data_IF_700089005878
#
_entry.id   IF_700089005878
#
_cell.length_a   1.000
_cell.length_b   1.000
_cell.length_c   1.000
_cell.angle_alpha   90.00
_cell.angle_beta   90.00
_cell.angle_gamma   90.00
#
_symmetry.space_group_name_H-M   'P 1'
#
loop_
_entity.id
_entity.type
_entity.pdbx_description
1 polymer ?
#
# COMPACT_ATOMS: atom_id res chain seq x y z
N UNK A 1 -5.62 7.90 -50.98
CA UNK A 1 -7.01 7.35 -49.89
C UNK A 1 -6.37 7.58 -48.17
N UNK A 2 -6.77 8.21 -47.11
CA UNK A 2 -6.53 8.63 -46.08
C UNK A 2 -6.33 7.60 -44.88
N UNK A 3 -5.42 7.23 -44.31
CA UNK A 3 -5.83 6.23 -43.48
C UNK A 3 -5.37 6.87 -41.95
N UNK A 4 -6.54 6.31 -40.87
CA UNK A 4 -6.55 6.96 -39.59
C UNK A 4 -6.76 5.74 -38.57
N UNK A 5 -5.78 5.57 -37.67
CA UNK A 5 -5.98 4.51 -36.48
C UNK A 5 -6.89 5.19 -35.84
N UNK A 6 -7.26 4.05 -34.62
CA UNK A 6 -7.83 3.68 -33.35
C UNK A 6 -8.19 3.13 -32.92
N UNK A 7 -8.04 3.23 -31.54
CA UNK A 7 -8.02 1.87 -30.25
C UNK A 7 -9.52 1.42 -30.40
N UNK A 8 -9.71 0.17 -30.33
CA UNK A 8 -11.52 -0.22 -30.68
C UNK A 8 -11.55 -1.36 -29.29
N UNK A 9 -10.66 -1.55 -28.70
CA UNK A 9 -10.66 -2.61 -27.42
C UNK A 9 -9.26 -3.01 -26.89
N UNK A 10 -9.81 -3.01 -25.56
CA UNK A 10 -8.67 -3.62 -24.63
C UNK A 10 -9.11 -5.17 -24.19
N UNK A 11 -8.43 -5.78 -23.66
CA UNK A 11 -8.31 -7.08 -23.05
C UNK A 11 -7.37 -6.87 -21.78
N UNK A 12 -7.84 -7.10 -20.78
CA UNK A 12 -7.16 -7.12 -19.57
C UNK A 12 -7.01 -9.00 -19.42
N UNK A 13 -5.16 -9.19 -18.84
CA UNK A 13 -5.07 -10.81 -18.53
C UNK A 13 -4.60 -10.79 -17.20
N UNK A 14 -5.28 -11.00 -16.07
CA UNK A 14 -4.53 -10.21 -14.57
C UNK A 14 -5.86 -9.78 -13.92
N UNK A 15 -5.03 -9.26 -12.20
CA UNK A 15 -6.00 -8.50 -11.43
C UNK A 15 -5.85 -6.91 -12.27
N UNK A 16 -7.28 -6.39 -12.09
CA UNK A 16 -7.68 -5.17 -12.78
C UNK A 16 -7.64 -3.98 -11.59
N UNK A 17 -7.83 -4.98 -10.39
CA UNK A 17 -8.76 -4.01 -9.35
C UNK A 17 -9.47 -3.16 -9.21
N UNK A 18 -10.63 -4.05 -9.97
CA UNK A 18 -11.66 -3.83 -10.21
C UNK A 18 -12.37 -2.23 -11.63
N UNK A 19 -10.85 -1.93 -12.40
CA UNK A 19 -10.75 -1.23 -13.46
C UNK A 19 -11.40 -1.69 -14.69
N UNK A 20 -12.73 -0.38 -15.22
CA UNK A 20 -13.60 -0.85 -16.26
C UNK A 20 -12.57 -0.94 -17.51
N UNK A 21 -13.15 -1.77 -18.21
CA UNK A 21 -12.14 -1.62 -20.07
C UNK A 21 -12.51 -0.10 -20.69
N UNK A 22 -13.53 0.56 -19.97
CA UNK A 22 -13.56 2.21 -20.62
C UNK A 22 -12.54 2.79 -19.84
N UNK A 23 -12.16 2.57 -18.78
CA UNK A 23 -11.36 2.99 -17.80
C UNK A 23 -9.60 2.38 -18.60
N UNK A 24 -9.57 1.70 -18.76
CA UNK A 24 -8.63 0.93 -19.37
C UNK A 24 -8.16 1.26 -20.65
N UNK A 25 -8.77 1.22 -21.77
CA UNK A 25 -9.08 2.36 -22.97
C UNK A 25 -8.65 3.31 -23.03
N UNK A 26 -8.51 4.01 -22.12
CA UNK A 26 -8.78 5.70 -21.87
C UNK A 26 -7.03 5.68 -21.47
N UNK A 27 -6.24 4.54 -21.66
CA UNK A 27 -4.73 4.89 -20.84
C UNK A 27 -3.59 5.00 -22.09
N UNK A 28 -4.96 4.27 -23.34
CA UNK A 28 -3.80 4.17 -24.65
C UNK A 28 -4.39 4.99 -25.66
N UNK A 29 -3.62 5.81 -25.99
CA UNK A 29 -3.51 6.58 -27.20
C UNK A 29 -3.06 6.24 -28.53
N UNK A 30 -3.44 6.76 -30.11
CA UNK A 30 -2.82 6.71 -30.73
C UNK A 30 -2.86 7.77 -31.95
N UNK A 31 -2.18 8.43 -32.98
CA UNK A 31 -2.33 9.61 -33.85
C UNK A 31 -3.40 9.65 -33.58
N UNK A 32 -4.00 10.85 -33.55
CA UNK A 32 -5.31 11.62 -34.17
C UNK A 32 -5.70 12.29 -35.89
N UNK A 33 -4.79 11.98 -36.35
CA UNK A 33 -4.81 12.80 -38.13
C UNK A 33 -4.50 11.11 -38.65
N UNK A 34 -4.40 11.27 -39.55
CA UNK A 34 -4.84 10.10 -40.69
C UNK A 34 -2.96 9.85 -40.54
N UNK A 35 -2.68 8.52 -40.67
CA UNK A 35 -0.67 8.42 -40.87
C UNK A 35 -0.24 8.16 -42.08
N UNK A 36 -1.35 7.84 -43.22
CA UNK A 36 -0.82 7.75 -44.57
C UNK A 36 -2.06 9.03 -45.48
N UNK A 37 -1.78 9.69 -45.97
CA UNK A 37 -2.66 10.97 -46.68
C UNK A 37 -1.78 10.95 -48.48
N UNK A 38 -2.63 11.68 -48.94
CA UNK A 38 -1.92 12.74 -49.84
C UNK A 38 -1.59 10.92 -51.04
N UNK A 39 -0.88 11.25 -51.40
CA UNK A 39 -0.01 10.25 -52.69
C UNK A 39 1.42 9.42 -51.72
N UNK A 40 1.13 9.12 -50.19
CA UNK A 40 1.72 8.75 -49.86
C UNK A 40 1.06 7.23 -50.12
N UNK A 41 2.10 5.91 -49.24
CA UNK A 41 1.62 4.49 -49.62
C UNK A 41 1.98 3.89 -48.26
N UNK A 42 2.90 4.63 -47.44
CA UNK A 42 3.14 4.01 -45.96
C UNK A 42 3.20 5.45 -45.29
N UNK A 43 3.28 4.50 -43.94
CA UNK A 43 3.13 5.53 -42.56
C UNK A 43 3.86 5.36 -41.31
N UNK A 44 3.89 5.94 -40.35
CA UNK A 44 4.37 4.95 -38.99
C UNK A 44 3.02 5.65 -37.99
N UNK A 45 2.76 4.28 -37.51
CA UNK A 45 1.64 4.81 -36.04
C UNK A 45 2.17 5.07 -34.77
N UNK A 46 2.49 6.06 -33.81
CA UNK A 46 2.49 6.36 -32.85
C UNK A 46 1.71 6.13 -31.77
N UNK A 47 2.18 5.45 -30.68
CA UNK A 47 1.14 5.31 -29.84
C UNK A 47 1.90 5.75 -28.16
N UNK A 48 0.98 6.11 -27.52
CA UNK A 48 1.21 7.05 -25.90
C UNK A 48 0.51 5.95 -24.73
N UNK A 49 0.96 5.44 -23.84
CA UNK A 49 0.33 4.64 -22.88
C UNK A 49 -0.06 5.57 -21.63
N UNK A 50 -0.50 5.79 -20.91
CA UNK A 50 -0.51 6.70 -19.97
C UNK A 50 -1.73 6.44 -18.94
N UNK A 51 -1.09 5.90 -17.80
CA UNK A 51 -2.57 5.18 -16.55
C UNK A 51 -2.76 6.31 -15.93
N UNK A 52 -2.00 7.64 -16.16
CA UNK A 52 -2.90 8.59 -15.32
C UNK A 52 -3.76 9.68 -16.03
N UNK A 53 -4.08 9.32 -16.99
CA UNK A 53 -5.60 8.96 -17.52
C UNK A 53 -7.16 8.81 -16.34
N UNK A 54 -6.94 8.27 -15.52
CA UNK A 54 -7.26 7.38 -14.49
C UNK A 54 -6.89 7.90 -13.36
N UNK A 55 -7.78 7.97 -12.31
CA UNK A 55 -7.64 8.77 -10.63
C UNK A 55 -6.80 8.24 -9.77
N UNK A 56 -5.82 8.13 -9.13
CA UNK A 56 -5.48 7.30 -8.45
C UNK A 56 -3.97 6.62 -9.02
N UNK A 57 -3.30 5.55 -8.14
CA UNK A 57 -2.54 4.64 -8.72
C UNK A 57 -2.75 3.53 -9.43
N UNK A 58 -3.10 3.52 -10.71
CA UNK A 58 -4.18 2.31 -11.20
C UNK A 58 -3.42 1.30 -11.04
N UNK A 59 -2.75 0.64 -10.48
CA UNK A 59 -1.81 -0.30 -10.30
C UNK A 59 -0.69 -0.87 -9.38
N UNK A 60 -0.90 0.56 -8.21
CA UNK A 60 -0.12 0.13 -7.04
C UNK A 60 -0.64 -1.39 -6.32
N UNK A 61 -2.06 -1.81 -6.62
CA UNK A 61 -2.06 -2.95 -5.82
C UNK A 61 -1.41 -4.13 -6.47
N UNK A 62 -0.73 -4.48 -7.29
CA UNK A 62 -0.41 -5.41 -7.66
C UNK A 62 1.72 -5.44 -7.18
N UNK A 63 1.50 -7.03 -6.17
CA UNK A 63 2.48 -7.22 -5.62
C UNK A 63 3.81 -7.81 -6.29
N UNK A 64 4.77 -7.97 -5.97
CA UNK A 64 5.90 -8.49 -6.46
C UNK A 64 5.43 -9.84 -7.02
N UNK A 65 6.15 -10.05 -8.29
CA UNK A 65 5.31 -11.19 -9.27
C UNK A 65 4.37 -11.36 -9.97
N UNK A 66 3.49 -10.57 -9.37
CA UNK A 66 2.03 -10.25 -10.00
C UNK A 66 2.54 -9.69 -11.72
N UNK A 67 1.47 -9.37 -12.13
CA UNK A 67 1.56 -8.91 -13.64
C UNK A 67 -0.03 -8.70 -14.29
N UNK A 68 0.02 -7.31 -14.47
CA UNK A 68 -1.33 -7.22 -15.46
C UNK A 68 -0.95 -7.02 -17.18
N UNK A 69 -1.33 -7.80 -17.78
CA UNK A 69 -1.34 -7.50 -19.10
C UNK A 69 -2.73 -7.03 -20.18
N UNK A 70 -2.77 -6.16 -20.53
CA UNK A 70 -3.39 -5.33 -21.46
C UNK A 70 -3.35 -5.33 -22.80
N UNK A 71 -4.09 -5.79 -23.65
CA UNK A 71 -3.96 -5.99 -24.93
C UNK A 71 -4.43 -4.92 -25.28
N UNK A 72 -3.99 -4.16 -26.20
CA UNK A 72 -4.94 -3.02 -27.06
C UNK A 72 -5.13 -3.38 -27.94
N UNK A 73 -6.38 -3.48 -28.73
CA UNK A 73 -6.70 -3.52 -30.24
C UNK A 73 -6.65 -2.05 -31.27
N UNK A 74 -5.60 -1.78 -31.83
CA UNK A 74 -5.02 -1.21 -32.67
C UNK A 74 -6.27 -1.22 -34.30
N UNK A 75 -7.07 -0.26 -34.35
CA UNK A 75 -7.15 -0.55 -36.33
C UNK A 75 -7.03 0.62 -37.02
N UNK A 76 -6.56 0.69 -37.98
CA UNK A 76 -6.26 1.42 -38.83
C UNK A 76 -7.83 1.35 -39.98
N UNK A 77 -8.28 2.54 -40.04
CA UNK A 77 -9.28 2.33 -41.73
C UNK A 77 -8.80 3.35 -42.70
N UNK A 78 -9.17 2.88 -43.82
CA UNK A 78 -8.57 3.83 -45.39
C UNK A 78 -10.07 4.58 -45.50
N UNK A 79 -9.94 5.59 -46.42
CA UNK A 79 -11.23 6.06 -46.54
C UNK A 79 -12.64 5.45 -46.93
N UNK A 80 -12.18 4.25 -47.41
CA UNK A 80 -12.56 3.95 -48.38
C UNK A 80 -13.44 2.81 -47.49
N UNK A 81 -13.33 2.51 -45.54
CA UNK A 81 -13.97 1.74 -44.45
C UNK A 81 -13.27 0.63 -44.81
N UNK A 82 -12.20 0.29 -45.07
CA UNK A 82 -11.70 -0.96 -45.13
C UNK A 82 -10.17 -0.94 -44.24
N UNK A 83 -10.63 -2.18 -43.40
CA UNK A 83 -9.95 -2.12 -41.85
C UNK A 83 -8.71 -2.91 -41.86
N UNK A 84 -7.69 -2.79 -40.78
CA UNK A 84 -6.38 -3.77 -40.48
C UNK A 84 -6.68 -3.64 -39.08
N UNK A 85 -6.09 -4.14 -38.53
CA UNK A 85 -6.18 -4.63 -36.68
C UNK A 85 -4.26 -5.31 -36.76
N UNK A 86 -3.91 -4.45 -35.43
CA UNK A 86 -2.95 -5.10 -34.71
C UNK A 86 -2.86 -4.80 -33.22
N UNK A 87 -2.83 -5.69 -32.30
CA UNK A 87 -2.36 -5.48 -31.01
C UNK A 87 -0.93 -5.25 -30.66
N UNK A 88 -1.40 -3.93 -29.64
CA UNK A 88 -0.61 -3.13 -28.84
C UNK A 88 -0.77 -3.98 -26.97
N UNK A 89 0.74 -4.81 -26.84
CA UNK A 89 0.68 -5.64 -26.00
C UNK A 89 1.22 -4.31 -24.55
N UNK A 90 0.68 -4.82 -23.61
CA UNK A 90 1.47 -3.66 -22.47
C UNK A 90 1.43 -4.52 -21.24
N UNK A 91 2.44 -4.68 -20.64
CA UNK A 91 3.03 -5.54 -19.59
C UNK A 91 3.25 -4.90 -18.04
N UNK A 92 2.38 -4.56 -17.46
CA UNK A 92 2.57 -3.90 -15.55
C UNK A 92 3.20 -5.02 -14.97
N UNK A 93 4.26 -5.00 -14.15
CA UNK A 93 4.77 -5.61 -12.90
C UNK A 93 4.46 -5.19 -12.04
N UNK A 94 4.47 -6.10 -11.41
CA UNK A 94 3.89 -5.12 -9.71
C UNK A 94 5.22 -5.07 -8.91
N UNK A 95 5.21 -4.20 -8.22
CA UNK A 95 6.24 -3.93 -6.92
C UNK A 95 5.97 -4.39 -5.60
N UNK A 96 6.67 -4.11 -4.67
CA UNK A 96 6.48 -3.63 -3.33
C UNK A 96 6.50 -2.58 -2.49
N UNK A 97 5.06 -2.16 -2.28
CA UNK A 97 4.94 -0.72 -1.19
C UNK A 97 5.15 -1.46 -0.07
N UNK A 98 5.42 -0.35 1.14
CA UNK A 98 6.01 -0.76 2.14
C UNK A 98 4.52 -0.41 2.92
N UNK A 99 4.48 -1.08 3.72
CA UNK A 99 3.23 -0.62 4.67
C UNK A 99 3.64 0.76 5.55
N UNK A 100 2.28 1.32 5.80
CA UNK A 100 2.46 2.64 6.56
C UNK A 100 1.47 2.63 7.91
N UNK A 101 2.21 2.88 8.99
CA UNK A 101 1.50 2.80 10.06
C UNK A 101 0.93 4.69 10.26
N UNK A 102 0.15 4.64 10.73
CA UNK A 102 -0.74 6.12 11.07
C UNK A 102 -1.31 6.01 12.24
N UNK A 103 -1.97 7.55 13.09
CA UNK A 103 -2.83 7.61 13.90
C UNK A 103 -3.67 8.32 13.10
N UNK A 104 -4.54 7.34 13.27
CA UNK A 104 -6.16 8.28 12.38
C UNK A 104 -7.50 8.04 13.28
N UNK A 105 -8.44 8.66 13.35
CA UNK A 105 -9.28 8.91 14.50
C UNK A 105 -9.21 8.97 15.79
N UNK A 106 -9.52 7.56 16.38
CA UNK A 106 -9.24 7.05 17.62
C UNK A 106 -8.00 6.85 18.07
N UNK A 107 -7.17 6.22 17.44
CA UNK A 107 -5.70 6.13 17.57
C UNK A 107 -5.45 6.80 18.76
N UNK A 108 -4.07 5.97 19.32
CA UNK A 108 -3.17 6.83 20.03
C UNK A 108 -2.02 5.83 20.14
N UNK A 109 -0.83 6.34 19.81
CA UNK A 109 0.54 6.47 19.81
C UNK A 109 1.24 6.33 21.21
N UNK A 110 0.53 6.87 22.25
CA UNK A 110 1.39 7.36 23.61
C UNK A 110 0.26 7.44 24.77
N UNK A 111 0.17 7.24 26.01
CA UNK A 111 -0.42 7.51 27.29
C UNK A 111 0.77 7.39 28.32
N UNK A 112 -0.50 8.28 29.26
CA UNK A 112 0.29 8.63 30.51
C UNK A 112 -0.37 8.32 31.79
N UNK A 113 0.50 7.55 32.00
CA UNK A 113 -0.02 6.19 33.87
C UNK A 113 0.49 7.19 34.64
N UNK A 114 -0.38 7.15 35.72
CA UNK A 114 0.02 7.16 37.08
C UNK A 114 0.32 5.85 37.70
N UNK A 115 1.80 6.06 38.78
CA UNK A 115 2.18 4.73 39.56
C UNK A 115 0.83 5.14 40.67
N UNK A 116 0.71 3.74 41.01
CA UNK A 116 -0.32 3.55 42.30
C UNK A 116 -0.02 2.41 43.17
N UNK A 117 1.34 2.07 43.14
CA UNK A 117 1.31 0.53 43.89
C UNK A 117 0.86 -0.39 43.45
N UNK A 118 0.97 -0.58 41.88
CA UNK A 118 -0.26 -1.63 41.77
C UNK A 118 0.57 -2.27 39.97
N UNK A 119 -0.30 -2.74 39.32
CA UNK A 119 0.40 -2.97 37.90
C UNK A 119 -0.47 -1.99 37.15
N UNK A 120 0.23 -1.65 35.93
CA UNK A 120 -0.17 -0.59 35.05
C UNK A 120 -0.03 -1.38 33.80
N UNK A 121 -1.72 -1.19 32.94
CA UNK A 121 -2.03 -1.93 31.70
C UNK A 121 -2.97 -0.70 30.93
N UNK A 122 -2.54 -0.31 29.91
CA UNK A 122 -3.23 0.52 29.05
C UNK A 122 -3.46 0.14 27.58
N UNK A 123 -3.91 0.43 26.64
CA UNK A 123 -4.13 -0.18 25.39
C UNK A 123 -4.24 1.00 23.92
N UNK A 124 -4.31 0.39 22.95
CA UNK A 124 -4.79 1.35 21.85
C UNK A 124 -4.46 1.15 20.53
N UNK A 125 -4.76 1.54 19.34
CA UNK A 125 -4.94 1.15 18.06
C UNK A 125 -4.24 2.37 17.05
N UNK A 126 -3.72 1.44 16.31
CA UNK A 126 -3.04 2.28 15.18
C UNK A 126 -3.51 2.01 13.71
N UNK A 127 -3.44 2.48 12.82
CA UNK A 127 -4.09 2.16 11.35
C UNK A 127 -2.97 1.74 10.60
N UNK A 128 -3.23 0.56 9.70
CA UNK A 128 -1.92 0.12 9.16
C UNK A 128 -2.32 -0.03 7.80
N UNK A 129 -1.95 0.49 7.21
CA UNK A 129 -2.24 0.56 5.81
C UNK A 129 -1.05 -0.15 4.57
N UNK A 130 -1.64 -1.13 3.50
CA UNK A 130 -0.64 -1.15 2.44
C UNK A 130 -1.25 -1.31 1.23
N UNK A 131 -0.58 -1.16 0.38
CA UNK A 131 -1.02 -0.82 -1.35
C UNK A 131 -1.00 -2.27 -2.01
N UNK A 132 -0.32 -3.36 -1.44
CA UNK A 132 -0.64 -4.31 -2.74
C UNK A 132 -1.22 -5.18 -1.93
N UNK A 133 -2.44 -5.56 -2.60
CA UNK A 133 -3.25 -6.54 -2.36
C UNK A 133 -3.17 -7.98 -1.49
N UNK A 134 -2.52 -8.21 -2.29
CA UNK A 134 -2.05 -9.86 -1.82
C UNK A 134 -0.82 -9.98 -0.97
N UNK A 135 -0.40 -8.63 -0.18
CA UNK A 135 0.90 -8.58 0.69
C UNK A 135 0.12 -9.29 2.00
N UNK A 136 0.95 -9.81 3.18
CA UNK A 136 0.55 -10.11 4.68
C UNK A 136 2.00 -9.12 5.43
N UNK A 137 1.00 -8.24 6.42
CA UNK A 137 1.48 -7.32 7.02
C UNK A 137 1.56 -7.89 8.83
N UNK A 138 2.37 -7.71 9.36
CA UNK A 138 2.39 -8.41 10.74
C UNK A 138 3.41 -7.51 11.43
N UNK A 139 2.60 -6.72 12.54
CA UNK A 139 3.33 -5.54 13.34
C UNK A 139 4.15 -6.62 14.49
N UNK A 140 5.47 -6.12 14.68
CA UNK A 140 5.99 -6.63 16.13
C UNK A 140 7.18 -5.44 16.72
N UNK A 141 7.15 -5.39 17.94
CA UNK A 141 7.55 -4.60 18.94
C UNK A 141 9.25 -5.13 18.86
N UNK A 142 10.14 -4.27 18.47
CA UNK A 142 11.62 -4.42 17.74
C UNK A 142 12.41 -4.05 19.19
N UNK A 143 12.21 -2.89 19.67
CA UNK A 143 12.58 -1.78 20.59
C UNK A 143 12.20 -0.94 21.84
N UNK A 144 12.64 -0.98 22.83
CA UNK A 144 12.60 0.20 23.87
C UNK A 144 13.64 0.70 24.07
N UNK A 145 13.36 2.26 24.29
CA UNK A 145 14.24 2.68 25.15
C UNK A 145 13.79 3.79 26.63
N UNK A 146 14.30 3.81 27.26
CA UNK A 146 13.55 4.49 28.72
C UNK A 146 14.10 5.43 29.11
N UNK A 147 14.14 6.68 29.24
CA UNK A 147 14.12 8.01 30.39
C UNK A 147 13.78 8.18 31.55
N UNK A 148 14.84 8.30 32.53
CA UNK A 148 14.09 8.06 33.58
C UNK A 148 14.64 6.93 34.70
N UNK A 149 14.30 6.79 35.63
CA UNK A 149 14.60 5.87 36.92
C UNK A 149 14.00 4.49 36.29
N UNK A 150 14.66 3.58 35.95
CA UNK A 150 14.00 2.06 35.55
C UNK A 150 14.39 1.02 36.86
N UNK A 151 14.63 1.46 37.87
CA UNK A 151 14.82 0.62 39.04
C UNK A 151 15.54 -0.90 38.87
N UNK A 152 17.10 -0.39 37.86
CA UNK A 152 17.59 -1.80 37.21
C UNK A 152 16.62 -2.33 36.63
N UNK A 153 15.22 -2.24 35.53
CA UNK A 153 15.02 -2.93 34.37
C UNK A 153 16.03 -3.28 33.39
N UNK A 154 15.52 -4.22 32.77
CA UNK A 154 16.45 -4.20 31.50
C UNK A 154 15.74 -4.08 30.41
N UNK A 155 16.22 -3.32 29.30
CA UNK A 155 15.32 -3.31 27.94
C UNK A 155 14.63 -4.43 27.24
N UNK A 156 14.84 -5.18 27.85
CA UNK A 156 14.54 -7.22 27.27
C UNK A 156 13.22 -6.92 28.75
N UNK A 157 13.18 -6.66 29.71
CA UNK A 157 12.01 -6.62 30.65
C UNK A 157 11.04 -5.24 30.28
N UNK A 158 11.53 -4.27 30.17
CA UNK A 158 10.77 -3.12 29.50
C UNK A 158 9.78 -3.65 27.97
N UNK A 159 10.81 -4.40 27.40
CA UNK A 159 10.21 -4.44 26.04
C UNK A 159 9.48 -5.60 25.93
N UNK A 160 9.23 -6.64 26.74
CA UNK A 160 8.12 -7.60 27.48
C UNK A 160 6.67 -6.99 27.83
N UNK A 161 6.80 -5.68 28.23
CA UNK A 161 5.44 -5.11 28.41
C UNK A 161 4.42 -4.53 27.53
N UNK A 162 5.43 -4.65 26.47
CA UNK A 162 4.47 -4.26 25.43
C UNK A 162 4.19 -4.84 24.32
N UNK A 163 3.10 -5.64 23.77
CA UNK A 163 2.40 -6.94 22.60
C UNK A 163 1.82 -5.62 21.65
N UNK A 164 1.73 -6.09 20.83
CA UNK A 164 1.23 -6.18 19.36
C UNK A 164 0.51 -7.35 18.92
N UNK A 165 -0.24 -7.09 17.79
CA UNK A 165 -0.87 -8.72 17.45
C UNK A 165 0.14 -9.46 16.70
N UNK A 166 -0.48 -11.03 16.89
CA UNK A 166 0.66 -11.68 16.84
C UNK A 166 0.31 -12.51 15.23
N UNK A 167 -1.17 -11.92 14.91
CA UNK A 167 -1.15 -12.35 13.29
C UNK A 167 -1.27 -11.76 12.95
N UNK A 168 -1.16 -11.40 11.42
CA UNK A 168 -1.44 -10.68 10.38
C UNK A 168 -2.44 -9.62 10.60
N UNK A 169 -2.37 -8.13 10.31
CA UNK A 169 -3.48 -7.35 10.47
C UNK A 169 -3.97 -6.94 9.55
N UNK A 170 -3.08 -7.20 8.33
CA UNK A 170 -3.69 -7.38 6.71
C UNK A 170 -3.18 -8.40 6.20
N UNK A 171 -4.24 -9.03 5.30
CA UNK A 171 -3.69 -9.67 4.40
C UNK A 171 -4.91 -10.17 3.34
N UNK A 172 -5.15 -11.24 2.97
CA UNK A 172 -5.63 -11.77 1.47
C UNK A 172 -6.29 -10.43 0.36
N UNK A 173 -6.94 -9.74 0.58
CA UNK A 173 -6.93 -8.93 -0.08
C UNK A 173 -7.75 -7.32 0.68
N UNK A 174 -7.15 -7.48 1.39
CA UNK A 174 -7.18 -6.01 2.35
C UNK A 174 -6.22 -5.58 2.12
N UNK A 175 -6.16 -3.50 2.20
CA UNK A 175 -5.41 -3.11 1.99
C UNK A 175 -5.28 -1.81 3.57
N UNK A 176 -6.16 -2.42 4.24
CA UNK A 176 -6.10 -1.93 5.47
C UNK A 176 -6.24 -2.45 6.66
N UNK A 177 -5.72 -2.54 7.96
CA UNK A 177 -5.89 -3.18 9.15
C UNK A 177 -5.60 -2.15 10.19
N UNK A 178 -5.71 -3.01 11.60
CA UNK A 178 -5.75 -2.10 12.76
C UNK A 178 -4.58 -2.86 13.74
N UNK A 179 -3.26 -2.18 14.39
CA UNK A 179 -3.02 -2.93 14.98
C UNK A 179 -3.34 -2.43 16.62
N UNK A 180 -3.54 -3.42 17.00
CA UNK A 180 -3.69 -3.42 18.38
C UNK A 180 -2.55 -3.83 18.86
N UNK A 181 -2.33 -2.10 20.13
CA UNK A 181 -1.03 -2.52 21.11
C UNK A 181 -1.78 -2.44 22.58
N UNK A 182 -0.64 -3.68 23.00
CA UNK A 182 -1.37 -3.68 25.33
C UNK A 182 0.14 -3.21 25.77
N UNK A 183 0.12 -2.24 26.77
CA UNK A 183 1.19 -2.14 27.76
C UNK A 183 0.72 -2.58 29.40
N UNK A 184 1.57 -3.59 29.57
CA UNK A 184 0.86 -4.11 30.64
C UNK A 184 2.55 -4.40 31.54
N UNK A 185 2.35 -3.95 32.92
CA UNK A 185 3.67 -4.08 33.52
C UNK A 185 3.48 -5.34 34.19
N UNK A 186 2.71 -6.08 34.34
CA UNK A 186 2.63 -7.63 34.97
C UNK A 186 3.52 -8.67 34.35
N UNK A 187 4.05 -7.89 32.90
CA UNK A 187 5.33 -9.31 31.96
C UNK A 187 5.76 -9.46 32.95
N UNK A 188 6.47 -8.13 33.78
CA UNK A 188 7.41 -8.44 34.68
C UNK A 188 7.58 -9.24 36.07
N UNK A 189 8.42 -9.40 36.82
CA UNK A 189 7.30 -10.18 38.17
C UNK A 189 8.00 -8.85 39.44
N UNK A 190 6.94 -8.63 39.98
CA UNK A 190 7.19 -7.22 41.23
C UNK A 190 6.16 -6.16 40.40
N UNK A 191 6.08 -5.05 41.22
CA UNK A 191 5.41 -4.09 41.26
C UNK A 191 6.43 -3.22 40.60
N UNK A 192 6.56 -2.97 39.09
CA UNK A 192 7.74 -2.85 38.41
C UNK A 192 7.98 -0.80 38.27
N UNK A 193 6.91 -0.12 38.81
CA UNK A 193 7.27 0.90 39.04
C UNK A 193 6.88 1.54 40.09
N UNK A 194 6.61 1.25 41.36
CA UNK A 194 6.75 1.39 42.81
C UNK A 194 7.46 2.80 43.23
N UNK A 195 8.99 2.52 42.33
CA UNK A 195 10.28 3.19 42.58
C UNK A 195 9.24 4.59 42.34
N UNK A 196 8.81 5.32 41.44
CA UNK A 196 8.96 6.75 41.06
C UNK A 196 8.18 7.82 42.48
N UNK A 197 8.83 8.54 42.53
CA UNK A 197 8.20 9.48 43.56
C UNK A 197 7.57 10.56 43.22
N UNK A 198 7.44 11.34 44.06
CA UNK A 198 5.91 12.12 43.23
C UNK A 198 7.05 13.25 42.49
N UNK A 199 6.58 13.71 41.10
CA UNK A 199 6.97 14.47 40.03
C UNK A 199 8.70 14.02 39.89
N UNK A 200 8.71 12.53 39.90
CA UNK A 200 9.56 12.14 38.60
C UNK A 200 8.71 11.36 37.86
N UNK A 201 9.57 10.94 36.45
CA UNK A 201 8.56 10.36 35.51
C UNK A 201 9.81 9.46 34.90
N UNK A 202 9.08 8.26 34.14
CA UNK A 202 9.83 7.19 33.34
C UNK A 202 9.20 7.81 32.09
N UNK A 203 9.78 7.85 30.94
CA UNK A 203 9.24 7.41 29.33
C UNK A 203 9.76 6.45 28.86
N UNK A 204 8.90 5.31 28.48
CA UNK A 204 9.41 3.98 27.80
C UNK A 204 9.31 4.40 26.04
N UNK A 205 10.22 4.44 25.19
CA UNK A 205 9.70 5.13 23.74
C UNK A 205 9.53 3.84 23.30
N UNK A 206 8.82 2.87 22.95
CA UNK A 206 8.76 1.57 22.24
C UNK A 206 8.81 2.14 20.29
N UNK A 207 9.85 1.01 19.86
CA UNK A 207 9.72 0.57 18.43
C UNK A 207 8.88 -0.22 17.95
N UNK A 208 8.18 -0.13 16.83
CA UNK A 208 6.70 -0.24 16.17
C UNK A 208 7.39 -0.69 14.94
N UNK A 209 7.48 -1.62 14.02
CA UNK A 209 7.42 -1.89 12.85
C UNK A 209 6.68 -2.79 12.44
N UNK A 210 6.36 -3.02 11.18
CA UNK A 210 4.96 -3.83 10.34
C UNK A 210 6.10 -4.26 8.95
#
# INVERSE_FOLDING_TARGET
DDVTPSVTAVTATGDTDGLSNVELLSMLSVDADAIIANTENDGTLNWTFDSSSVAGEAFDHLAVGESLVLDYTVVVTDSQGVTAEQVVSITINGSNDAPVIAIEGDDSASESLTETDDTLTTAGTLSVSDLDTTDEVTPSVTAVTATGDTDGLSNAELLSMLSVDADAIIANTENDGTLNWTFDSSSVAGEAFDHLAVGESLVLDYTVVV
#
